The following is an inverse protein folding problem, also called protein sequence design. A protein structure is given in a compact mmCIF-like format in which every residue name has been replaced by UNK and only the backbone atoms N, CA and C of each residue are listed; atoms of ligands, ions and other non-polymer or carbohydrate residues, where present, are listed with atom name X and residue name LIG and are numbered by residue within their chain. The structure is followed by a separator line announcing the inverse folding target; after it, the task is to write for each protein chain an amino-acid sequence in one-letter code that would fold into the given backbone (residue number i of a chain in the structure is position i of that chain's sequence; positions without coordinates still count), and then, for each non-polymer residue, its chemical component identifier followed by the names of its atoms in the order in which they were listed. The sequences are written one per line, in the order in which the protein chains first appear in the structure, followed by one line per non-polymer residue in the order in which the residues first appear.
data_IF_375287332409
#
_entry.id   IF_375287332409
#
_cell.length_a   1.000
_cell.length_b   1.000
_cell.length_c   1.000
_cell.angle_alpha   90.00
_cell.angle_beta   90.00
_cell.angle_gamma   90.00
#
_symmetry.space_group_name_H-M   'P 1'
#
loop_
_entity.id
_entity.type
_entity.pdbx_description
1 polymer ?
#
# COMPACT_ATOMS: atom_id res chain seq x y z
N UNK A 1 -13.02 14.87 -15.72
CA UNK A 1 -13.79 14.80 -14.19
C UNK A 1 -13.15 13.26 -13.54
N UNK A 2 -12.36 12.90 -12.98
CA UNK A 2 -12.16 11.32 -12.96
C UNK A 2 -13.95 10.73 -11.74
N UNK A 3 -14.04 9.72 -12.36
CA UNK A 3 -15.67 9.48 -12.21
C UNK A 3 -14.90 8.29 -10.84
N UNK A 4 -15.06 8.66 -9.38
CA UNK A 4 -14.84 7.87 -8.31
C UNK A 4 -15.29 6.23 -8.35
N UNK A 5 -14.09 5.19 -8.40
CA UNK A 5 -14.76 3.87 -8.17
C UNK A 5 -15.69 3.55 -7.06
N UNK A 6 -15.33 4.17 -5.86
CA UNK A 6 -16.48 4.04 -4.76
C UNK A 6 -17.11 5.73 -4.83
N UNK A 7 -18.11 5.59 -5.15
CA UNK A 7 -19.13 6.68 -4.92
C UNK A 7 -19.63 6.33 -3.46
N UNK A 8 -18.87 6.57 -2.39
CA UNK A 8 -19.97 6.42 -1.22
C UNK A 8 -20.85 8.08 -1.47
N UNK A 9 -21.93 7.77 -1.61
CA UNK A 9 -22.88 8.16 -0.99
C UNK A 9 -23.64 7.76 0.17
N UNK A 10 -22.52 7.92 1.60
CA UNK A 10 -23.07 7.50 2.37
C UNK A 10 -23.51 9.09 3.27
N UNK A 11 -25.00 8.84 3.84
CA UNK A 11 -25.20 9.94 4.55
C UNK A 11 -25.23 9.64 6.00
N UNK A 12 -24.45 8.46 6.40
CA UNK A 12 -24.10 8.25 7.89
C UNK A 12 -22.80 8.88 8.02
N UNK A 13 -22.57 9.69 9.31
CA UNK A 13 -21.19 10.27 9.70
C UNK A 13 -19.93 9.60 9.33
N UNK A 14 -19.11 9.67 9.09
CA UNK A 14 -17.40 8.87 8.97
C UNK A 14 -17.41 8.46 10.17
N UNK A 15 -17.18 7.22 10.04
CA UNK A 15 -17.23 6.28 10.68
C UNK A 15 -15.46 6.27 11.50
N UNK A 16 -15.71 6.41 12.60
CA UNK A 16 -14.29 7.44 13.24
C UNK A 16 -13.48 6.79 12.53
N UNK A 17 -12.42 7.84 12.61
CA UNK A 17 -11.40 7.50 11.85
C UNK A 17 -10.29 6.57 12.67
N UNK A 18 -10.68 5.52 12.54
CA UNK A 18 -9.82 4.61 13.08
C UNK A 18 -9.60 3.33 12.08
N UNK A 19 -9.61 3.41 11.65
CA UNK A 19 -8.60 2.04 10.49
C UNK A 19 -7.32 2.67 9.89
N UNK A 20 -6.02 2.50 10.97
CA UNK A 20 -5.28 3.45 10.62
C UNK A 20 -4.83 2.43 9.24
N UNK A 21 -5.04 1.03 9.11
CA UNK A 21 -4.85 0.12 8.36
C UNK A 21 -5.77 -0.95 7.76
N UNK A 22 -5.97 -1.02 6.68
CA UNK A 22 -6.93 -1.58 6.07
C UNK A 22 -6.50 -2.82 4.74
N UNK A 23 -6.60 -4.11 4.89
CA UNK A 23 -6.57 -5.32 4.20
C UNK A 23 -7.28 -5.51 3.12
N UNK A 24 -7.10 -5.71 1.52
CA UNK A 24 -7.81 -6.21 0.66
C UNK A 24 -7.30 -7.34 -0.12
N UNK A 25 -8.11 -8.31 0.26
CA UNK A 25 -8.15 -9.66 -0.57
C UNK A 25 -9.05 -10.15 -1.48
N UNK A 26 -8.61 -11.26 -2.11
CA UNK A 26 -8.92 -11.83 -3.44
C UNK A 26 -8.27 -12.92 -4.41
N UNK A 27 -9.27 -13.40 -5.07
CA UNK A 27 -8.43 -14.14 -5.98
C UNK A 27 -7.58 -13.63 -6.86
N UNK A 28 -6.21 -14.74 -7.37
CA UNK A 28 -5.50 -14.20 -8.31
C UNK A 28 -6.45 -13.47 -9.53
N UNK A 29 -5.74 -12.56 -10.16
CA UNK A 29 -6.57 -12.05 -11.38
C UNK A 29 -7.81 -10.94 -11.35
N UNK A 30 -8.43 -10.99 -9.66
CA UNK A 30 -9.35 -9.72 -9.38
C UNK A 30 -9.84 -8.69 -9.45
N UNK A 31 -8.22 -7.97 -10.03
CA UNK A 31 -8.48 -6.58 -10.32
C UNK A 31 -7.83 -5.59 -9.13
N UNK A 32 -7.25 -6.32 -7.80
CA UNK A 32 -7.12 -5.86 -6.66
C UNK A 32 -5.67 -4.69 -6.84
N UNK A 33 -4.47 -5.15 -7.93
CA UNK A 33 -4.06 -4.14 -8.19
C UNK A 33 -4.46 -2.69 -8.62
N UNK A 34 -5.36 -2.98 -9.58
CA UNK A 34 -5.84 -1.72 -9.89
C UNK A 34 -6.89 -0.93 -9.11
N UNK A 35 -7.56 -1.50 -7.83
CA UNK A 35 -8.13 -0.94 -7.14
C UNK A 35 -7.58 -0.22 -6.41
N UNK A 36 -6.33 -0.60 -5.82
CA UNK A 36 -5.45 -0.28 -5.36
C UNK A 36 -4.66 0.89 -6.09
N UNK A 37 -4.04 1.19 -6.82
CA UNK A 37 -3.82 2.19 -7.67
C UNK A 37 -4.80 3.36 -8.02
N UNK A 38 -5.69 3.00 -7.49
CA UNK A 38 -7.41 3.70 -8.31
C UNK A 38 -7.17 4.47 -6.42
N UNK A 39 -7.43 3.70 -5.76
CA UNK A 39 -7.68 4.24 -4.26
C UNK A 39 -6.12 5.45 -4.17
N UNK A 40 -4.86 5.30 -4.97
CA UNK A 40 -4.21 5.91 -4.61
C UNK A 40 -4.12 7.54 -5.04
N UNK A 41 -4.86 7.10 -6.47
CA UNK A 41 -5.25 8.25 -7.23
C UNK A 41 -6.21 9.14 -6.44
N UNK A 42 -7.42 8.78 -6.03
CA UNK A 42 -8.26 8.77 -4.96
C UNK A 42 -7.84 9.56 -3.80
N UNK A 43 -7.27 8.98 -3.13
CA UNK A 43 -6.59 9.62 -2.28
C UNK A 43 -5.29 11.13 -2.38
N UNK A 44 -4.33 11.14 -3.61
CA UNK A 44 -4.07 11.84 -3.72
C UNK A 44 -4.88 13.59 -4.25
N UNK A 45 -6.04 13.11 -4.73
CA UNK A 45 -6.68 14.18 -5.13
C UNK A 45 -7.34 14.83 -4.07
N UNK A 46 -7.89 13.93 -2.79
CA UNK A 46 -8.73 14.07 -1.79
C UNK A 46 -7.88 14.73 -0.72
N UNK A 47 -6.61 14.34 -0.61
CA UNK A 47 -5.60 15.43 0.73
C UNK A 47 -4.55 15.84 0.06
N UNK A 48 -4.60 16.22 -1.69
CA UNK A 48 -3.66 17.38 -2.25
C UNK A 48 -2.02 16.92 -1.78
N UNK A 49 -1.87 15.73 -1.16
CA UNK A 49 -0.27 14.77 -0.55
C UNK A 49 -0.14 14.34 -1.13
N UNK A 50 1.54 13.53 -1.15
CA UNK A 50 1.76 12.44 -2.17
C UNK A 50 1.25 10.87 -1.57
N UNK A 51 1.43 9.82 -2.33
CA UNK A 51 0.66 8.77 -1.54
C UNK A 51 2.09 7.99 -2.35
N UNK A 52 2.68 6.85 -1.02
CA UNK A 52 3.39 5.67 -1.63
C UNK A 52 3.10 4.38 -2.04
N UNK A 53 2.94 4.03 -3.36
CA UNK A 53 2.76 2.66 -3.55
C UNK A 53 3.72 1.57 -3.69
N UNK A 54 3.97 0.96 -2.74
CA UNK A 54 5.00 0.00 -2.90
C UNK A 54 4.92 -1.32 -3.20
N UNK A 55 4.91 -1.68 -4.28
CA UNK A 55 5.06 -2.69 -4.87
C UNK A 55 6.53 -3.89 -5.64
N UNK A 56 6.58 -5.09 -6.28
CA UNK A 56 7.37 -5.47 -6.96
C UNK A 56 8.13 -4.86 -8.12
N UNK A 57 9.00 -4.31 -8.59
CA UNK A 57 8.84 -4.11 -10.02
C UNK A 57 8.66 -4.71 -10.99
N UNK A 58 9.40 -6.38 -11.26
CA UNK A 58 8.71 -7.14 -12.12
C UNK A 58 7.32 -7.61 -12.66
N UNK A 59 6.15 -7.33 -11.05
CA UNK A 59 4.40 -7.19 -11.21
C UNK A 59 4.29 -6.28 -11.58
N UNK A 60 4.35 -5.18 -11.36
CA UNK A 60 3.98 -3.67 -11.73
C UNK A 60 4.61 -3.91 -13.97
N UNK A 61 5.40 -3.64 -13.95
CA UNK A 61 5.82 -3.97 -15.42
C UNK A 61 4.96 -5.33 -16.12
N UNK A 62 4.93 -6.11 -15.58
CA UNK A 62 4.43 -7.16 -16.65
C UNK A 62 2.77 -7.24 -16.27
N UNK A 63 1.97 -6.48 -15.41
CA UNK A 63 1.04 -6.41 -15.14
C UNK A 63 0.60 -5.10 -14.58
N UNK A 64 0.77 -4.23 -15.54
CA UNK A 64 0.43 -2.35 -15.13
C UNK A 64 -1.15 -2.12 -14.73
N UNK A 65 -1.42 -1.12 -13.84
CA UNK A 65 -2.91 -1.28 -12.99
C UNK A 65 -3.69 -1.05 -14.29
N UNK A 66 -4.95 -1.13 -14.44
CA UNK A 66 -5.87 -0.67 -15.26
C UNK A 66 -6.24 0.81 -14.53
N UNK A 67 -6.32 2.07 -15.25
CA UNK A 67 -7.05 3.15 -15.12
C UNK A 67 -8.18 3.44 -15.41
N UNK A 68 -8.81 3.79 -14.62
CA UNK A 68 -10.32 4.58 -14.83
C UNK A 68 -10.25 5.22 -16.45
N UNK A 69 -11.72 5.11 -17.03
CA UNK A 69 -11.87 5.93 -17.85
C UNK A 69 -11.75 8.04 -17.51
N UNK A 70 -11.00 7.84 -18.19
CA UNK A 70 -10.72 9.98 -18.61
C UNK A 70 -9.65 10.11 -17.27
N UNK A 71 -8.80 8.90 -16.61
CA UNK A 71 -7.35 9.70 -16.22
C UNK A 71 -6.58 9.91 -17.12
N UNK A 72 -6.69 11.55 -17.26
CA UNK A 72 -5.40 11.76 -18.27
C UNK A 72 -3.84 11.21 -17.55
N UNK A 73 -3.37 10.78 -18.51
CA UNK A 73 -1.58 10.24 -17.65
C UNK A 73 -0.99 11.31 -17.86
N UNK A 74 -1.43 12.90 -18.36
CA UNK A 74 -0.49 13.96 -17.72
C UNK A 74 -1.03 15.07 -16.59
N UNK A 75 -2.07 14.23 -15.71
CA UNK A 75 -2.80 14.71 -14.29
C UNK A 75 -1.68 14.78 -13.37
N UNK A 76 -1.95 16.28 -13.22
CA UNK A 76 -0.67 16.47 -11.79
C UNK A 76 -0.98 15.50 -10.56
N UNK A 77 -1.78 14.77 -10.38
CA UNK A 77 -2.45 13.68 -9.42
C UNK A 77 -1.44 12.70 -9.64
N UNK A 78 -1.01 12.66 -10.99
CA UNK A 78 -0.09 10.68 -11.30
C UNK A 78 1.27 11.18 -10.08
N UNK A 79 1.65 12.23 -10.36
CA UNK A 79 2.80 12.73 -9.90
C UNK A 79 3.04 13.14 -8.28
N UNK A 80 1.93 12.80 -8.05
CA UNK A 80 1.90 12.95 -6.68
C UNK A 80 2.41 11.36 -5.95
N UNK A 81 1.89 10.11 -6.95
CA UNK A 81 1.76 8.70 -6.25
C UNK A 81 3.56 8.54 -6.56
N UNK A 82 3.75 8.03 -5.46
CA UNK A 82 5.87 7.83 -5.20
C UNK A 82 5.67 6.74 -5.41
N UNK A 83 5.95 5.75 -6.55
CA UNK A 83 6.15 4.55 -7.04
C UNK A 83 7.78 4.14 -5.71
N UNK A 84 7.34 2.98 -5.00
CA UNK A 84 8.79 2.28 -4.16
C UNK A 84 8.84 0.81 -4.24
N UNK A 85 9.54 0.47 -5.53
CA UNK A 85 10.31 -0.77 -5.83
C UNK A 85 10.98 -1.86 -4.34
N UNK A 86 10.37 -2.59 -3.79
CA UNK A 86 10.65 -3.62 -3.11
C UNK A 86 10.72 -5.20 -3.48
N UNK A 87 11.67 -5.62 -2.87
CA UNK A 87 11.81 -7.18 -3.20
C UNK A 87 11.50 -8.21 -2.28
N UNK A 88 11.57 -7.75 -0.84
CA UNK A 88 10.86 -8.68 0.46
C UNK A 88 10.74 -7.89 1.33
N UNK A 89 10.68 -8.56 2.85
CA UNK A 89 9.58 -8.25 3.78
C UNK A 89 10.86 -7.11 4.39
N UNK A 90 12.51 -6.73 4.02
CA UNK A 90 13.58 -6.27 4.68
C UNK A 90 13.30 -4.71 4.15
N UNK A 91 12.92 -4.72 2.42
CA UNK A 91 12.70 -3.56 2.53
C UNK A 91 11.75 -2.80 2.78
N UNK A 92 10.52 -3.43 3.11
CA UNK A 92 9.50 -3.12 4.11
C UNK A 92 9.67 -2.60 5.73
N UNK A 93 10.74 -3.60 6.07
CA UNK A 93 11.26 -3.13 7.80
C UNK A 93 12.40 -1.81 6.95
N UNK A 94 13.05 -1.50 6.26
CA UNK A 94 13.33 0.01 6.06
C UNK A 94 13.56 0.65 5.96
N UNK A 95 11.84 0.90 5.28
CA UNK A 95 10.67 2.11 4.42
C UNK A 95 10.21 2.33 5.86
N UNK A 96 9.43 1.55 6.85
CA UNK A 96 8.88 1.89 8.05
C UNK A 96 9.92 2.30 9.21
N UNK A 97 11.18 1.54 9.21
CA UNK A 97 12.22 2.50 10.38
C UNK A 97 12.27 3.57 9.76
N UNK A 98 12.89 3.96 8.49
CA UNK A 98 12.92 5.36 8.68
C UNK A 98 12.09 6.36 8.24
N UNK A 99 10.43 6.07 8.56
CA UNK A 99 9.15 6.50 8.64
C UNK A 99 9.78 8.08 9.19
N UNK A 100 10.26 7.83 10.42
CA UNK A 100 10.53 9.05 11.58
C UNK A 100 11.22 10.52 10.75
N UNK A 101 12.04 10.00 9.23
CA UNK A 101 13.40 11.11 8.68
C UNK A 101 12.04 11.69 7.46
N UNK A 102 11.29 11.21 7.48
CA UNK A 102 10.39 11.87 6.57
C UNK A 102 10.05 13.36 6.89
N UNK A 103 10.46 14.14 6.07
CA UNK A 103 10.11 15.56 5.90
C UNK A 103 8.21 16.02 5.93
N UNK A 104 7.51 15.33 5.15
CA UNK A 104 6.36 15.12 5.10
C UNK A 104 5.52 13.86 5.31
N UNK A 105 4.65 13.55 6.03
CA UNK A 105 4.00 12.18 5.93
C UNK A 105 3.16 11.93 4.76
N UNK A 106 3.11 10.62 3.81
CA UNK A 106 2.03 10.64 2.86
C UNK A 106 0.64 10.67 3.56
N UNK A 107 -0.42 10.66 2.47
CA UNK A 107 -1.61 10.63 3.08
C UNK A 107 -2.05 9.44 2.97
N UNK A 108 -1.39 8.42 2.10
CA UNK A 108 -1.04 6.86 2.31
C UNK A 108 -0.22 5.95 1.86
N UNK A 109 -0.07 5.05 2.97
CA UNK A 109 1.07 4.16 2.21
C UNK A 109 0.12 2.78 2.03
N UNK A 110 0.48 2.39 0.44
CA UNK A 110 -0.14 1.39 0.03
C UNK A 110 0.91 0.14 -0.53
N UNK A 111 0.80 -1.13 -0.12
CA UNK A 111 1.16 -2.01 -0.28
C UNK A 111 0.84 -3.03 -1.54
N UNK A 112 1.46 -3.12 -2.56
CA UNK A 112 0.71 -4.31 -3.60
C UNK A 112 1.14 -5.70 -3.08
N UNK A 113 0.00 -6.71 -3.05
CA UNK A 113 0.59 -8.58 -2.86
C UNK A 113 1.50 -8.37 -1.95
N UNK A 114 1.00 -7.63 -0.70
CA UNK A 114 1.51 -7.83 0.49
C UNK A 114 2.37 -9.14 0.76
N UNK A 115 1.27 -10.20 1.29
CA UNK A 115 1.84 -11.63 1.42
C UNK A 115 3.08 -11.84 0.43
N UNK A 116 3.62 -11.75 -0.65
CA UNK A 116 4.48 -12.13 -1.44
C UNK A 116 5.75 -11.57 -1.24
N UNK A 117 5.57 -10.60 -0.38
CA UNK A 117 6.98 -9.99 0.45
C UNK A 117 7.84 -11.08 1.54
N UNK A 118 7.43 -12.33 1.52
CA UNK A 118 7.25 -12.84 2.83
C UNK A 118 7.48 -14.94 2.13
N UNK A 119 8.91 -14.79 1.69
CA UNK A 119 9.42 -15.99 1.07
C UNK A 119 9.15 -17.24 1.84
N UNK A 120 8.73 -18.20 2.27
CA UNK A 120 8.46 -19.70 3.51
C UNK A 120 10.47 -19.66 3.78
N UNK A 121 11.08 -19.78 2.41
CA UNK A 121 12.61 -20.53 2.62
C UNK A 121 12.78 -19.38 3.59
N UNK A 122 13.15 -18.04 3.10
CA UNK A 122 13.59 -16.80 4.18
C UNK A 122 13.54 -16.90 5.28
N UNK A 123 11.99 -16.88 5.68
CA UNK A 123 11.33 -17.18 6.85
C UNK A 123 11.49 -18.25 7.90
N UNK A 124 11.73 -19.53 7.47
CA UNK A 124 12.23 -20.48 7.97
C UNK A 124 13.56 -20.88 8.16
N UNK A 125 14.39 -19.75 7.47
CA UNK A 125 16.00 -19.81 7.94
C UNK A 125 16.10 -18.51 9.21
N UNK A 126 15.11 -17.54 9.45
CA UNK A 126 15.60 -16.80 10.21
C UNK A 126 15.30 -16.99 11.53
N UNK A 127 13.76 -18.03 11.26
CA UNK A 127 12.89 -18.08 12.81
C UNK A 127 12.61 -20.01 12.79
N UNK A 128 13.24 -20.16 11.94
CA UNK A 128 13.51 -22.20 12.89
C UNK A 128 11.90 -22.66 12.83
N UNK A 129 11.11 -22.28 12.52
CA UNK A 129 9.59 -22.73 13.05
C UNK A 129 8.70 -22.98 11.80
N UNK A 130 7.57 -23.91 11.95
CA UNK A 130 6.67 -24.27 10.54
C UNK A 130 5.36 -22.54 10.83
N UNK A 131 5.80 -21.97 11.38
CA UNK A 131 5.20 -20.70 11.62
C UNK A 131 5.79 -19.29 11.21
N UNK A 132 6.84 -19.67 10.67
CA UNK A 132 7.86 -18.80 10.73
C UNK A 132 7.44 -17.60 10.05
N UNK A 133 6.59 -17.64 8.46
CA UNK A 133 6.45 -17.01 7.53
C UNK A 133 5.07 -15.71 8.53
N UNK A 134 4.13 -16.34 9.30
CA UNK A 134 3.23 -15.83 9.65
C UNK A 134 3.69 -14.79 10.93
N UNK A 135 4.45 -15.55 11.36
CA UNK A 135 5.62 -14.92 12.47
C UNK A 135 5.83 -13.39 11.72
N UNK A 136 6.60 -13.57 10.65
CA UNK A 136 6.86 -12.75 9.44
C UNK A 136 6.40 -11.56 9.68
N UNK A 137 5.30 -12.07 8.81
CA UNK A 137 4.04 -10.92 8.41
C UNK A 137 3.67 -10.16 9.78
N UNK A 138 2.97 -10.76 10.61
CA UNK A 138 2.74 -9.97 11.96
C UNK A 138 3.50 -9.02 12.33
N UNK A 139 4.69 -9.50 12.54
CA UNK A 139 6.21 -8.62 12.98
C UNK A 139 6.45 -7.37 12.32
N UNK A 140 6.20 -7.39 10.53
CA UNK A 140 6.08 -6.56 9.84
C UNK A 140 4.96 -5.32 9.69
N UNK A 141 3.59 -5.77 9.81
CA UNK A 141 2.16 -5.34 10.53
C UNK A 141 2.27 -4.52 11.41
N UNK A 142 2.92 -5.10 13.07
CA UNK A 142 3.52 -4.31 14.24
C UNK A 142 3.80 -3.07 13.62
N UNK A 143 5.45 -3.05 13.20
CA UNK A 143 6.48 -2.40 12.94
C UNK A 143 5.42 -1.16 12.18
N UNK A 144 4.71 -1.51 11.39
CA UNK A 144 4.01 -0.32 10.24
C UNK A 144 2.97 0.11 10.93
N UNK A 145 2.05 -0.90 12.21
CA UNK A 145 1.10 -0.15 12.68
C UNK A 145 2.05 1.15 14.06
N UNK A 146 3.23 0.86 14.42
CA UNK A 146 4.25 1.63 14.89
C UNK A 146 4.85 2.74 14.71
N UNK A 147 4.99 2.49 13.26
CA UNK A 147 5.65 3.53 12.03
C UNK A 147 4.46 4.66 12.39
N UNK A 148 3.50 4.53 11.79
CA UNK A 148 2.35 5.05 12.02
C UNK A 148 1.61 5.80 13.17
N UNK A 149 1.48 4.87 13.84
CA UNK A 149 1.13 5.57 15.10
C UNK A 149 2.16 7.10 16.21
N UNK A 150 3.56 6.92 15.76
CA UNK A 150 4.65 7.45 16.25
C UNK A 150 5.30 7.96 15.15
N UNK A 151 5.13 8.40 14.32
CA UNK A 151 5.61 9.31 13.22
C UNK A 151 4.46 10.70 13.51
N UNK A 152 5.10 11.57 14.54
CA UNK A 152 4.52 12.81 14.76
C UNK A 152 5.40 13.98 14.13
#
# INVERSE_FOLDING_TARGET
MVHRFFACTSTAPPPAENADIALVTGPPCCGKTSLLFQFAINRATESGRCVVFICRKGRLENSPPFLSQGVDPSHSVLQRIQIKYIEDDEGIRKYFAAFHLLDSFPAAVIIDDFADFFSERSCQQRYGNARARDLAVVRVLALCQNAIVHAK
#
